data_IF_908831867889
#
_entry.id   IF_908831867889
#
_cell.length_a   1.000
_cell.length_b   1.000
_cell.length_c   1.000
_cell.angle_alpha   90.00
_cell.angle_beta   90.00
_cell.angle_gamma   90.00
#
_symmetry.space_group_name_H-M   'P 1'
#
loop_
_entity.id
_entity.type
_entity.pdbx_description
1 polymer ?
#
# COMPACT_ATOMS: atom_id res chain seq x y z
N UNK A 1 -29.56 25.71 4.31
CA UNK A 1 -29.09 26.32 3.80
C UNK A 1 -27.74 25.60 3.85
N UNK A 2 -27.40 25.16 2.41
CA UNK A 2 -26.21 24.82 2.08
C UNK A 2 -25.18 24.78 2.51
N UNK A 3 -24.03 23.88 3.15
CA UNK A 3 -22.75 24.70 3.99
C UNK A 3 -22.11 23.93 2.87
N UNK A 4 -20.88 24.67 3.34
CA UNK A 4 -19.37 24.48 2.60
C UNK A 4 -18.97 23.10 3.06
N UNK A 5 -18.39 21.84 1.93
CA UNK A 5 -17.24 20.67 2.86
C UNK A 5 -15.92 20.82 1.98
N UNK A 6 -15.51 21.07 3.26
CA UNK A 6 -13.78 20.85 2.99
C UNK A 6 -13.17 19.74 2.33
N UNK A 7 -12.37 19.84 1.39
CA UNK A 7 -11.72 18.63 1.27
C UNK A 7 -10.88 17.97 2.67
N UNK A 8 -11.38 16.34 2.65
CA UNK A 8 -10.52 15.72 3.23
C UNK A 8 -9.33 14.95 3.40
N UNK A 9 -9.59 14.63 2.17
CA UNK A 9 -8.72 13.65 1.55
C UNK A 9 -7.82 14.17 0.36
N UNK A 10 -6.91 13.95 0.52
CA UNK A 10 -5.62 13.70 -0.44
C UNK A 10 -6.04 13.99 -2.12
N UNK A 11 -6.80 13.13 -2.28
CA UNK A 11 -7.59 13.16 -3.56
C UNK A 11 -8.68 14.27 -3.73
N UNK A 12 -9.63 14.72 -2.72
CA UNK A 12 -10.38 15.41 -2.81
C UNK A 12 -9.63 16.86 -2.99
N UNK A 13 -8.62 17.08 -2.12
CA UNK A 13 -7.62 18.35 -2.34
C UNK A 13 -7.27 18.34 -3.79
N UNK A 14 -6.51 17.62 -4.37
CA UNK A 14 -6.04 17.59 -5.89
C UNK A 14 -6.75 17.92 -6.59
N UNK A 15 -8.50 17.07 -6.88
CA UNK A 15 -9.24 17.32 -7.18
C UNK A 15 -9.66 19.06 -6.87
N UNK A 16 -9.75 19.67 -6.34
CA UNK A 16 -10.43 20.89 -5.65
C UNK A 16 -8.97 22.12 -6.62
N UNK A 17 -8.28 21.19 -6.40
CA UNK A 17 -6.96 22.24 -6.49
C UNK A 17 -6.55 22.28 -8.52
N UNK A 18 -6.82 21.04 -8.83
CA UNK A 18 -6.79 21.00 -10.64
C UNK A 18 -8.13 21.95 -11.02
N UNK A 19 -9.54 21.45 -10.53
CA UNK A 19 -10.42 22.32 -11.28
C UNK A 19 -10.85 23.96 -10.87
N UNK A 20 -10.30 24.57 -9.55
CA UNK A 20 -9.68 25.40 -9.43
C UNK A 20 -8.58 26.31 -10.02
N UNK A 21 -7.57 25.50 -10.68
CA UNK A 21 -6.25 26.18 -11.33
C UNK A 21 -7.29 26.67 -12.77
N UNK A 22 -7.86 25.39 -13.03
CA UNK A 22 -8.52 25.24 -14.41
C UNK A 22 -9.77 26.20 -14.67
N UNK A 23 -10.58 26.28 -13.71
CA UNK A 23 -11.70 27.47 -13.91
C UNK A 23 -11.07 28.63 -13.85
N UNK A 24 -9.88 28.78 -13.27
CA UNK A 24 -9.19 30.27 -13.03
C UNK A 24 -8.34 30.61 -14.18
N UNK A 25 -7.74 29.82 -15.01
CA UNK A 25 -7.47 30.35 -15.83
C UNK A 25 -8.08 30.43 -17.55
N UNK A 26 -9.12 29.50 -17.30
CA UNK A 26 -10.34 29.76 -18.41
C UNK A 26 -11.28 31.35 -18.26
N UNK A 27 -11.38 31.85 -17.07
CA UNK A 27 -11.91 32.88 -16.60
C UNK A 27 -11.07 34.25 -16.82
N UNK A 28 -9.79 34.07 -16.73
CA UNK A 28 -8.70 34.80 -16.70
C UNK A 28 -8.50 35.03 -18.75
N UNK A 29 -9.26 34.14 -19.37
CA UNK A 29 -8.87 34.36 -21.16
C UNK A 29 -10.33 35.06 -21.49
N UNK A 30 -11.70 34.77 -20.59
CA UNK A 30 -12.92 35.26 -20.67
C UNK A 30 -12.80 36.78 -19.65
N UNK A 31 -11.42 37.30 -19.47
CA UNK A 31 -11.75 38.57 -18.64
C UNK A 31 -12.39 39.21 -17.77
N UNK A 32 -12.77 37.75 -16.98
CA UNK A 32 -13.39 37.25 -15.54
C UNK A 32 -11.98 37.57 -14.43
N UNK A 33 -12.44 38.17 -13.57
CA UNK A 33 -11.89 38.11 -12.09
C UNK A 33 -12.19 37.49 -11.23
N UNK A 34 -12.09 36.19 -10.86
CA UNK A 34 -12.90 36.05 -8.89
C UNK A 34 -11.36 35.64 -8.56
N UNK A 35 -10.79 35.41 -8.63
CA UNK A 35 -9.26 35.04 -8.03
C UNK A 35 -8.36 35.78 -8.56
N UNK A 36 -7.12 36.22 -7.69
CA UNK A 36 -6.30 37.32 -7.64
C UNK A 36 -4.81 36.33 -8.22
N UNK A 37 -4.11 37.17 -9.52
CA UNK A 37 -3.17 36.84 -10.23
C UNK A 37 -1.84 36.12 -8.89
N UNK A 38 -1.89 36.47 -8.10
CA UNK A 38 -1.17 36.35 -7.30
C UNK A 38 -1.28 34.73 -6.58
N UNK A 39 -2.75 34.71 -6.05
CA UNK A 39 -2.99 33.09 -5.72
C UNK A 39 -3.36 32.19 -6.57
N UNK A 40 -3.62 32.56 -7.83
CA UNK A 40 -3.85 31.84 -9.19
C UNK A 40 -1.74 30.94 -9.35
N UNK A 41 -1.05 32.07 -9.33
CA UNK A 41 0.49 31.58 -9.63
C UNK A 41 0.99 30.74 -8.49
N UNK A 42 0.97 31.09 -7.24
CA UNK A 42 0.92 30.11 -6.04
C UNK A 42 -0.01 28.16 -6.12
N UNK A 43 -1.27 28.28 -6.92
CA UNK A 43 -1.82 27.70 -7.25
C UNK A 43 -0.79 26.55 -8.28
N UNK A 44 -0.92 27.40 -9.18
CA UNK A 44 -0.09 27.08 -10.76
C UNK A 44 1.78 26.09 -10.16
N UNK A 45 2.23 27.05 -9.21
CA UNK A 45 3.56 26.33 -8.93
C UNK A 45 3.29 25.13 -7.69
N UNK A 46 2.52 24.86 -7.48
CA UNK A 46 2.04 24.01 -5.94
C UNK A 46 1.42 22.92 -6.51
N UNK A 47 0.70 23.17 -7.66
CA UNK A 47 -0.47 21.76 -7.96
C UNK A 47 0.97 20.75 -8.56
N UNK A 48 1.25 20.92 -9.52
CA UNK A 48 2.38 19.60 -9.85
C UNK A 48 3.63 19.13 -8.85
N UNK A 49 3.79 19.52 -7.70
CA UNK A 49 4.32 19.04 -6.63
C UNK A 49 3.76 18.36 -5.96
N UNK A 50 2.39 18.68 -5.86
CA UNK A 50 1.14 17.92 -5.14
C UNK A 50 0.55 16.88 -6.07
N UNK A 51 0.51 17.13 -6.85
CA UNK A 51 0.41 15.57 -7.89
C UNK A 51 1.32 14.77 -8.02
N UNK A 52 2.73 15.24 -8.08
CA UNK A 52 3.90 14.22 -8.44
C UNK A 52 3.82 13.68 -6.50
N UNK A 53 3.48 14.22 -5.98
CA UNK A 53 3.65 13.54 -4.28
C UNK A 53 2.70 12.70 -4.37
N UNK A 54 1.09 13.25 -4.68
CA UNK A 54 0.36 12.15 -4.64
C UNK A 54 0.57 10.65 -5.69
N UNK A 55 0.75 10.45 -6.65
CA UNK A 55 0.87 10.02 -7.22
C UNK A 55 2.57 8.37 -7.30
N UNK A 56 3.64 8.97 -6.49
CA UNK A 56 4.58 8.44 -5.62
C UNK A 56 3.73 7.55 -4.82
N UNK A 57 2.76 8.08 -3.47
CA UNK A 57 2.35 7.43 -2.82
C UNK A 57 1.75 6.42 -3.52
N UNK A 58 0.96 6.63 -4.47
CA UNK A 58 0.14 5.48 -4.83
C UNK A 58 0.98 4.39 -5.59
N UNK A 59 2.40 4.80 -6.67
CA UNK A 59 3.31 3.87 -6.81
C UNK A 59 4.14 3.00 -5.75
N UNK A 60 4.72 3.71 -4.91
CA UNK A 60 4.97 2.98 -3.75
C UNK A 60 4.33 1.89 -3.39
N UNK A 61 2.75 2.92 -2.82
CA UNK A 61 1.95 1.51 -2.29
C UNK A 61 2.11 0.38 -2.85
N UNK A 62 1.71 0.30 -4.38
CA UNK A 62 1.42 -0.93 -5.57
C UNK A 62 2.81 -1.36 -5.67
N UNK A 63 4.26 -0.93 -5.53
CA UNK A 63 5.12 -1.47 -4.93
C UNK A 63 5.51 -2.74 -3.77
N UNK A 64 5.04 -2.03 -2.66
CA UNK A 64 5.08 -2.15 -1.50
C UNK A 64 4.00 -3.88 -1.79
N UNK A 65 3.05 -3.49 -2.23
CA UNK A 65 1.98 -4.49 -1.93
C UNK A 65 2.34 -6.01 -3.24
N UNK A 66 2.83 -5.19 -4.45
CA UNK A 66 3.51 -6.39 -4.86
C UNK A 66 4.84 -7.59 -4.18
N UNK A 67 5.93 -6.83 -3.59
CA UNK A 67 6.66 -7.27 -2.72
C UNK A 67 6.36 -8.29 -1.46
N UNK A 68 4.96 -7.94 -0.76
CA UNK A 68 4.61 -8.67 0.29
C UNK A 68 4.02 -9.58 -0.10
N UNK A 69 3.44 -9.51 -1.76
CA UNK A 69 2.75 -10.92 -2.21
C UNK A 69 3.92 -12.02 -2.51
N UNK A 70 5.07 -11.16 -3.12
CA UNK A 70 6.04 -11.93 -3.81
C UNK A 70 6.93 -12.52 -2.43
N UNK A 71 6.96 -11.84 -1.16
CA UNK A 71 7.28 -12.48 0.05
C UNK A 71 6.54 -13.84 0.26
N UNK A 72 5.41 -13.96 0.36
CA UNK A 72 4.57 -14.47 1.01
C UNK A 72 4.10 -16.06 -0.26
N UNK A 73 4.13 -15.90 -1.59
CA UNK A 73 4.32 -16.73 -1.90
C UNK A 73 5.48 -17.72 -2.30
N UNK A 74 7.10 -16.89 -1.87
CA UNK A 74 7.96 -17.65 -1.72
C UNK A 74 7.99 -18.33 -0.37
N UNK A 75 7.35 -17.92 0.52
CA UNK A 75 7.50 -18.83 1.92
C UNK A 75 6.38 -19.75 1.66
N UNK A 76 5.45 -19.58 0.99
CA UNK A 76 4.67 -20.63 1.03
C UNK A 76 5.42 -21.89 -0.01
N UNK A 77 6.06 -21.50 -0.80
CA UNK A 77 6.29 -22.46 -1.37
C UNK A 77 7.65 -22.98 -1.10
N UNK A 78 8.27 -22.56 0.36
CA UNK A 78 9.36 -22.82 1.43
C UNK A 78 8.80 -23.81 2.18
N UNK A 79 7.25 -23.64 2.50
CA UNK A 79 6.69 -24.73 3.60
C UNK A 79 5.80 -25.99 3.37
N UNK A 80 5.82 -25.63 1.71
CA UNK A 80 5.65 -26.88 1.09
C UNK A 80 6.67 -27.93 0.90
N UNK A 81 7.69 -27.31 0.49
CA UNK A 81 9.30 -28.17 0.59
C UNK A 81 9.43 -28.90 1.41
N UNK A 82 9.34 -27.77 2.79
CA UNK A 82 9.24 -28.74 3.78
C UNK A 82 8.49 -29.88 4.22
N UNK A 83 6.85 -30.08 4.29
CA UNK A 83 5.68 -30.32 3.80
C UNK A 83 6.46 -31.90 3.18
N UNK A 84 7.02 -31.45 2.11
CA UNK A 84 7.31 -32.61 0.73
C UNK A 84 8.29 -33.75 1.60
N UNK A 85 9.07 -32.72 2.59
CA UNK A 85 10.70 -33.42 2.46
C UNK A 85 10.39 -33.89 3.81
N UNK A 86 9.42 -33.94 4.70
CA UNK A 86 8.84 -34.21 6.03
C UNK A 86 8.14 -35.70 5.79
N UNK A 87 7.01 -35.97 4.60
CA UNK A 87 6.53 -36.55 4.43
C UNK A 87 7.48 -37.82 3.74
N UNK A 88 8.47 -37.07 2.78
CA UNK A 88 9.70 -38.21 2.55
C UNK A 88 10.03 -38.93 3.59
N UNK A 89 10.53 -38.35 4.78
CA UNK A 89 11.06 -39.26 5.43
C UNK A 89 9.79 -40.34 6.82
N UNK A 90 8.97 -39.27 6.62
CA UNK A 90 7.97 -40.39 7.29
C UNK A 90 8.13 -41.92 7.17
N UNK A 91 7.71 -41.37 5.31
CA UNK A 91 7.48 -42.67 4.63
C UNK A 91 8.71 -43.40 4.23
N UNK A 92 9.97 -43.02 4.63
CA UNK A 92 11.29 -43.93 4.43
C UNK A 92 10.97 -44.33 5.98
N UNK A 93 10.96 -44.08 7.03
CA UNK A 93 11.51 -44.54 8.18
C UNK A 93 9.99 -45.80 8.17
N UNK A 94 8.72 -45.45 7.72
CA UNK A 94 8.04 -46.50 7.91
C UNK A 94 8.21 -47.44 6.77
N UNK A 95 8.79 -47.05 5.95
CA UNK A 95 8.89 -48.72 4.47
C UNK A 95 10.32 -49.39 4.73
N UNK A 96 11.34 -48.98 5.45
CA UNK A 96 12.73 -49.02 5.83
C UNK A 96 12.72 -50.03 7.61
N UNK A 97 11.75 -49.78 8.20
CA UNK A 97 11.04 -49.90 9.93
C UNK A 97 12.42 -49.55 10.31
N UNK A 98 12.88 -47.98 10.24
CA UNK A 98 14.20 -47.35 10.73
C UNK A 98 13.58 -46.94 11.97
N UNK A 99 14.73 -46.65 13.29
CA UNK A 99 13.83 -46.11 14.31
C UNK A 99 13.65 -45.19 14.30
N UNK A 100 12.11 -44.79 14.65
CA UNK A 100 11.31 -43.27 15.60
C UNK A 100 12.61 -42.24 15.41
N UNK A 101 13.76 -42.60 16.43
CA UNK A 101 14.46 -41.31 16.76
C UNK A 101 14.91 -40.92 15.08
N UNK A 102 14.58 -41.41 14.07
CA UNK A 102 15.64 -40.64 12.94
C UNK A 102 14.81 -39.10 12.54
N UNK A 103 13.31 -39.42 12.77
CA UNK A 103 12.41 -38.49 12.57
C UNK A 103 13.18 -37.25 13.42
N UNK A 104 14.15 -36.81 14.52
CA UNK A 104 14.27 -36.12 14.99
C UNK A 104 15.60 -35.37 14.41
N UNK A 105 16.21 -36.06 13.32
CA UNK A 105 17.28 -35.52 12.49
C UNK A 105 16.58 -33.96 12.05
N UNK A 106 15.54 -34.28 11.05
CA UNK A 106 14.51 -33.54 10.52
C UNK A 106 13.38 -32.36 10.99
N UNK A 107 13.87 -32.42 12.66
CA UNK A 107 13.18 -31.43 13.62
C UNK A 107 11.51 -31.83 13.54
N UNK A 108 11.20 -33.44 13.22
CA UNK A 108 10.28 -33.63 13.38
C UNK A 108 9.42 -34.29 15.28
N UNK A 109 8.56 -34.43 15.83
CA UNK A 109 8.27 -35.09 16.52
C UNK A 109 8.63 -36.37 16.69
N UNK A 110 8.10 -37.32 18.22
CA UNK A 110 8.56 -38.73 17.83
C UNK A 110 7.19 -39.14 16.86
N UNK A 111 6.04 -39.05 16.81
CA UNK A 111 4.76 -39.25 16.97
C UNK A 111 4.54 -38.57 15.04
N UNK A 112 5.68 -37.67 14.31
CA UNK A 112 6.01 -37.38 13.33
C UNK A 112 5.50 -36.14 12.99
N UNK A 113 4.73 -35.52 14.00
CA UNK A 113 3.96 -34.27 14.09
C UNK A 113 4.80 -32.97 13.63
N UNK A 114 4.60 -32.02 12.60
CA UNK A 114 5.49 -30.82 12.42
C UNK A 114 5.29 -29.79 12.87
N UNK A 115 6.36 -29.29 13.12
CA UNK A 115 7.00 -27.65 13.56
C UNK A 115 5.88 -27.02 12.77
N UNK A 116 5.18 -25.81 13.49
CA UNK A 116 4.29 -24.92 13.13
C UNK A 116 4.74 -23.69 13.43
N UNK A 117 6.14 -22.91 13.30
CA UNK A 117 6.62 -21.83 13.53
C UNK A 117 5.77 -20.60 13.05
N UNK A 118 5.39 -19.61 14.28
CA UNK A 118 4.34 -18.42 14.43
C UNK A 118 5.32 -17.26 13.22
N UNK A 119 5.95 -16.98 12.94
CA UNK A 119 7.50 -15.90 12.76
C UNK A 119 8.12 -16.29 10.90
N UNK A 120 7.91 -15.55 10.21
CA UNK A 120 9.07 -15.72 8.95
C UNK A 120 10.51 -16.19 8.95
N UNK A 121 11.11 -15.67 10.23
CA UNK A 121 12.49 -15.95 10.84
C UNK A 121 12.10 -17.48 11.33
N UNK A 122 11.58 -17.45 12.12
CA UNK A 122 11.25 -18.85 12.64
C UNK A 122 11.08 -20.28 11.57
N UNK A 123 10.04 -20.04 10.35
CA UNK A 123 10.62 -20.94 9.49
C UNK A 123 11.66 -20.49 8.53
N UNK A 124 12.79 -19.69 8.81
CA UNK A 124 14.06 -20.01 8.21
C UNK A 124 15.32 -20.91 8.83
N UNK A 125 14.89 -20.24 10.23
CA UNK A 125 15.38 -21.22 11.00
C UNK A 125 15.52 -22.63 10.97
N UNK A 126 14.25 -22.34 10.76
CA UNK A 126 13.80 -24.31 10.89
C UNK A 126 13.79 -24.86 9.33
N UNK A 127 13.93 -24.24 8.15
CA UNK A 127 14.61 -24.57 6.65
C UNK A 127 15.68 -24.87 7.18
N UNK A 128 17.33 -24.33 7.69
CA UNK A 128 18.11 -24.39 8.05
C UNK A 128 18.62 -26.08 8.88
N UNK A 129 17.79 -25.79 9.95
CA UNK A 129 17.99 -27.12 10.76
C UNK A 129 17.72 -28.46 9.99
N UNK A 130 16.74 -28.06 9.55
CA UNK A 130 16.02 -29.44 8.12
C UNK A 130 17.30 -29.68 7.45
N UNK A 131 17.88 -28.67 6.58
CA UNK A 131 18.92 -29.05 6.18
C UNK A 131 20.40 -29.63 6.67
N UNK A 132 20.29 -29.04 7.68
CA UNK A 132 21.85 -29.62 8.65
C UNK A 132 21.44 -31.22 9.09
N UNK A 133 20.16 -31.02 9.52
CA UNK A 133 20.04 -32.63 10.07
C UNK A 133 19.40 -33.81 9.06
N UNK A 134 19.62 -33.78 7.91
CA UNK A 134 19.75 -34.22 7.18
C UNK A 134 21.12 -34.79 6.55
N UNK A 135 22.17 -33.95 6.31
CA UNK A 135 23.53 -34.37 6.89
C UNK A 135 23.80 -35.19 8.19
N UNK A 136 23.35 -34.86 9.74
CA UNK A 136 23.61 -35.47 10.70
C UNK A 136 23.10 -37.25 10.14
N UNK A 137 22.32 -36.98 9.60
CA UNK A 137 21.05 -38.46 9.51
C UNK A 137 22.40 -39.23 8.65
N UNK A 138 22.49 -38.64 7.59
CA UNK A 138 23.50 -39.67 7.09
C UNK A 138 24.80 -39.83 7.51
N UNK A 139 25.13 -38.75 8.11
CA UNK A 139 26.75 -39.39 8.94
C UNK A 139 26.19 -40.08 9.98
N UNK A 140 25.25 -40.59 10.33
CA UNK A 140 24.87 -41.75 11.27
C UNK A 140 23.93 -42.75 10.67
N UNK A 141 24.57 -42.80 8.98
CA UNK A 141 23.98 -43.96 8.35
C UNK A 141 23.09 -44.09 7.91
N UNK A 142 22.11 -43.65 7.35
CA UNK A 142 20.72 -42.95 7.72
C UNK A 142 20.96 -42.84 5.68
N UNK A 143 19.79 -42.76 4.81
CA UNK A 143 19.70 -42.72 3.38
C UNK A 143 18.92 -41.49 3.61
N UNK A 144 19.84 -39.90 2.72
CA UNK A 144 19.23 -38.93 2.37
C UNK A 144 18.15 -38.59 2.11
N UNK A 145 17.22 -37.35 2.07
CA UNK A 145 15.88 -37.22 1.35
C UNK A 145 16.36 -36.77 -0.11
N UNK A 146 15.49 -37.17 -1.01
CA UNK A 146 15.82 -37.56 -2.42
C UNK A 146 14.48 -36.38 -3.14
N UNK A 147 13.45 -35.88 -2.51
CA UNK A 147 12.50 -35.69 -3.28
C UNK A 147 11.46 -34.59 -1.73
N UNK A 148 11.56 -33.72 -1.77
CA UNK A 148 12.86 -32.95 -2.10
C UNK A 148 14.57 -33.26 -1.99
N UNK A 149 15.81 -32.64 -2.36
CA UNK A 149 16.40 -32.94 -2.09
C UNK A 149 17.04 -31.32 -1.36
N UNK A 150 18.24 -31.29 -0.23
CA UNK A 150 18.62 -30.01 0.43
C UNK A 150 19.33 -29.03 -0.42
N UNK A 151 19.78 -29.25 -1.50
CA UNK A 151 19.73 -28.49 -2.61
C UNK A 151 18.54 -27.73 -2.65
N UNK A 152 18.01 -28.52 -3.42
CA UNK A 152 16.40 -27.92 -3.94
C UNK A 152 15.91 -26.76 -2.47
N UNK A 153 15.69 -27.46 -1.29
CA UNK A 153 15.21 -26.89 -0.10
C UNK A 153 15.99 -25.59 0.13
N UNK A 154 17.98 -25.32 -0.10
CA UNK A 154 18.08 -24.60 0.02
C UNK A 154 18.30 -23.54 -0.76
N UNK A 155 18.10 -24.25 -2.12
CA UNK A 155 17.52 -22.75 -3.24
C UNK A 155 16.05 -22.53 -3.37
N UNK A 156 15.24 -22.88 -2.31
CA UNK A 156 13.96 -22.19 -1.88
C UNK A 156 14.39 -21.56 -0.75
N UNK A 157 15.19 -21.75 0.45
CA UNK A 157 15.22 -21.05 1.40
C UNK A 157 15.72 -19.57 1.27
N UNK A 158 16.97 -19.68 0.36
CA UNK A 158 17.73 -18.56 -0.62
C UNK A 158 16.47 -17.47 -1.43
N UNK A 159 16.01 -17.92 -1.93
CA UNK A 159 15.14 -17.38 -2.88
C UNK A 159 13.77 -16.77 -1.65
N UNK A 160 13.51 -17.26 -0.40
CA UNK A 160 12.66 -16.97 0.13
C UNK A 160 12.96 -16.00 1.06
N UNK A 161 13.98 -15.87 1.19
CA UNK A 161 15.02 -14.88 2.34
C UNK A 161 15.39 -13.27 1.24
N UNK A 162 15.46 -13.57 0.10
CA UNK A 162 15.70 -12.57 -1.10
C UNK A 162 14.38 -11.48 -0.90
N UNK A 163 13.25 -12.46 -1.13
CA UNK A 163 11.53 -12.19 -1.07
C UNK A 163 11.96 -10.77 -0.07
N UNK A 164 11.63 -11.46 1.05
CA UNK A 164 11.28 -11.12 2.30
C UNK A 164 12.19 -10.00 2.54
N UNK A 165 13.39 -9.88 2.17
CA UNK A 165 14.79 -8.39 2.25
C UNK A 165 14.03 -7.17 1.10
N UNK A 166 13.28 -7.55 0.10
CA UNK A 166 12.98 -6.50 -0.43
C UNK A 166 11.46 -5.77 0.08
N UNK A 167 11.03 -6.43 1.06
CA UNK A 167 9.98 -5.82 1.66
C UNK A 167 9.87 -4.46 2.59
N UNK A 168 11.64 -4.65 3.06
CA UNK A 168 11.55 -3.44 4.00
C UNK A 168 12.06 -2.33 2.68
N UNK A 169 12.98 -2.30 2.02
CA UNK A 169 13.15 -0.87 1.29
C UNK A 169 11.75 -0.67 0.56
N UNK A 170 11.56 -0.99 0.63
CA UNK A 170 9.54 -0.63 -0.38
C UNK A 170 8.50 -0.05 0.81
N UNK A 171 8.92 -1.00 1.42
CA UNK A 171 8.08 -0.50 2.71
C UNK A 171 8.76 1.32 3.31
N UNK A 172 9.89 1.35 3.42
CA UNK A 172 10.59 2.86 3.51
C UNK A 172 10.39 3.39 2.73
N UNK A 173 10.50 3.29 1.18
CA UNK A 173 9.96 3.91 0.27
C UNK A 173 8.81 4.33 0.02
N UNK A 174 7.48 3.86 0.04
CA UNK A 174 5.97 3.96 0.83
C UNK A 174 6.02 5.08 1.53
N UNK A 175 6.48 4.72 3.37
CA UNK A 175 6.98 6.08 3.93
C UNK A 175 7.31 7.54 3.76
N UNK A 176 8.32 7.23 3.27
CA UNK A 176 8.92 8.57 2.56
C UNK A 176 7.77 8.92 1.45
N UNK A 177 7.11 8.61 0.68
CA UNK A 177 6.60 9.11 0.23
C UNK A 177 4.66 9.37 0.98
N UNK A 178 4.55 9.01 1.69
CA UNK A 178 3.36 9.52 2.70
C UNK A 178 3.94 10.54 3.60
N UNK A 179 5.31 10.72 4.21
CA UNK A 179 5.74 11.70 4.72
C UNK A 179 6.14 13.02 3.96
N UNK A 180 5.92 12.78 2.72
CA UNK A 180 6.45 14.32 1.67
C UNK A 180 5.00 14.54 0.75
N UNK A 181 3.89 13.65 1.20
CA UNK A 181 2.65 14.15 0.49
C UNK A 181 1.73 14.98 2.06
N UNK A 182 2.31 14.69 3.22
CA UNK A 182 1.48 14.79 4.26
C UNK A 182 2.27 15.99 4.36
N UNK A 183 3.56 16.64 4.68
CA UNK A 183 4.36 17.66 4.56
C UNK A 183 3.79 18.91 4.10
N UNK A 184 2.95 18.63 2.84
CA UNK A 184 2.28 19.82 1.84
C UNK A 184 0.80 19.78 1.80
N UNK A 185 -0.10 18.83 3.37
CA UNK A 185 -1.14 18.97 3.44
C UNK A 185 -1.15 20.18 3.76
N UNK A 186 -0.85 21.11 4.86
CA UNK A 186 -1.11 22.26 5.25
C UNK A 186 -1.15 23.73 4.45
N UNK A 187 -0.04 23.47 3.24
CA UNK A 187 0.18 24.45 2.29
C UNK A 187 -1.05 24.58 1.19
N UNK A 188 -1.07 23.23 0.96
CA UNK A 188 -2.54 22.91 0.25
C UNK A 188 -3.86 22.79 0.83
N UNK A 189 -4.54 23.28 2.59
CA UNK A 189 -5.59 23.72 3.03
C UNK A 189 -5.25 25.20 3.24
N UNK A 190 -4.34 25.94 3.34
CA UNK A 190 -4.14 27.10 3.06
C UNK A 190 -4.28 27.56 1.40
N UNK A 191 -3.75 27.12 0.42
CA UNK A 191 -4.01 27.65 -1.06
C UNK A 191 -6.00 26.99 -1.47
N UNK A 192 -6.55 26.03 -0.83
CA UNK A 192 -8.21 25.54 -0.65
C UNK A 192 -8.78 27.17 0.02
N UNK A 193 -8.19 27.33 1.01
CA UNK A 193 -8.89 28.41 1.74
C UNK A 193 -8.82 30.07 1.30
N UNK A 194 -7.74 30.06 0.83
CA UNK A 194 -7.38 31.49 -0.17
C UNK A 194 -8.41 31.35 -1.26
N UNK A 195 -8.38 30.53 -2.17
CA UNK A 195 -9.34 30.12 -3.12
C UNK A 195 -10.69 30.71 -2.96
N UNK A 196 -11.12 29.73 -1.66
CA UNK A 196 -12.56 29.94 -1.40
C UNK A 196 -13.06 31.22 -1.00
N UNK A 197 -12.16 32.52 -0.08
CA UNK A 197 -12.19 33.22 0.63
C UNK A 197 -12.33 34.49 -0.45
N UNK A 198 -11.50 34.22 -1.70
CA UNK A 198 -12.08 35.59 -2.25
C UNK A 198 -12.65 35.03 -3.76
N UNK A 199 -13.01 33.96 -3.52
CA UNK A 199 -14.44 33.52 -3.91
C UNK A 199 -15.57 33.78 -3.72
N UNK A 200 -15.86 34.01 -2.37
CA UNK A 200 -16.81 34.36 -1.35
C UNK A 200 -16.71 36.39 -1.34
N UNK A 201 -15.64 36.42 -0.95
CA UNK A 201 -15.63 37.79 -1.36
C UNK A 201 -15.72 38.06 -2.80
N UNK A 202 -15.46 38.04 -3.84
CA UNK A 202 -15.42 38.72 -5.16
C UNK A 202 -17.23 38.18 -5.29
N UNK A 203 -17.46 36.93 -5.06
CA UNK A 203 -19.39 36.85 -4.90
C UNK A 203 -20.26 37.32 -4.19
N UNK A 204 -19.94 37.79 -3.02
CA UNK A 204 -20.62 38.57 -2.15
C UNK A 204 -21.91 39.18 -2.16
N UNK A 205 -21.74 39.90 -3.48
CA UNK A 205 -22.97 40.46 -4.11
C UNK A 205 -24.15 40.21 -4.81
N UNK A 206 -23.62 38.78 -5.40
CA UNK A 206 -24.54 37.99 -6.09
C UNK A 206 -26.02 37.34 -5.01
N UNK A 207 -26.98 37.03 -5.56
CA UNK A 207 -27.36 35.96 -4.90
C UNK A 207 -27.12 34.45 -4.37
N UNK A 208 -27.15 34.22 -3.67
CA UNK A 208 -27.09 33.17 -2.67
C UNK A 208 -26.58 31.89 -3.47
N UNK A 209 -27.89 31.57 -4.80
CA UNK A 209 -27.69 30.54 -5.67
C UNK A 209 -26.64 30.64 -7.14
N UNK A 210 -26.64 31.56 -7.38
CA UNK A 210 -25.60 32.21 -8.26
C UNK A 210 -23.85 31.75 -7.43
N UNK A 211 -24.00 32.15 -6.28
CA UNK A 211 -22.44 31.94 -5.46
C UNK A 211 -22.25 30.89 -5.98
N UNK A 212 -22.95 29.62 -5.12
CA UNK A 212 -22.82 28.41 -4.99
C UNK A 212 -22.71 27.83 -6.57
N UNK A 213 -23.06 28.22 -7.64
CA UNK A 213 -23.04 27.62 -9.07
C UNK A 213 -21.98 27.85 -9.59
N UNK A 214 -21.37 29.47 -9.36
CA UNK A 214 -19.99 29.86 -9.41
C UNK A 214 -19.22 29.01 -8.74
N UNK A 215 -19.11 28.97 -7.31
CA UNK A 215 -18.14 28.33 -6.63
C UNK A 215 -17.88 26.58 -6.91
N UNK A 216 -19.06 26.02 -7.68
CA UNK A 216 -18.97 24.49 -7.51
C UNK A 216 -18.43 24.27 -9.11
N UNK A 217 -17.94 25.45 -10.41
CA UNK A 217 -16.87 25.22 -11.05
C UNK A 217 -15.80 25.35 -10.76
N UNK A 218 -15.59 25.92 -9.65
CA UNK A 218 -13.82 25.94 -8.81
C UNK A 218 -13.64 24.70 -8.04
N UNK A 219 -14.97 24.02 -8.04
CA UNK A 219 -14.68 22.31 -7.24
C UNK A 219 -14.90 22.68 -5.60
N UNK A 220 -16.03 23.41 -5.98
CA UNK A 220 -16.31 23.20 -4.23
C UNK A 220 -17.71 22.20 -4.32
N UNK A 221 -17.70 22.24 -3.02
CA UNK A 221 -18.71 21.32 -2.89
C UNK A 221 -19.58 21.87 -1.57
N UNK A 222 -20.55 21.30 -1.48
CA UNK A 222 -22.10 21.74 -0.93
C UNK A 222 -22.99 20.78 -0.10
N UNK A 223 -23.05 20.44 1.31
CA UNK A 223 -23.58 19.91 1.89
C UNK A 223 -25.07 20.28 2.26
N UNK A 224 -26.00 19.58 2.27
CA UNK A 224 -27.57 20.07 2.51
C UNK A 224 -27.63 19.11 4.31
N UNK A 225 -28.72 19.94 5.09
CA UNK A 225 -28.92 18.90 6.47
C UNK A 225 -30.18 18.43 5.69
N UNK A 226 -30.77 17.41 6.30
CA UNK A 226 -32.00 16.80 6.56
C UNK A 226 -33.28 17.82 6.62
N UNK A 227 -33.64 17.64 5.30
CA UNK A 227 -35.06 17.65 5.16
C UNK A 227 -35.00 19.16 4.57
N UNK A 228 -33.95 19.58 4.01
CA UNK A 228 -33.40 20.96 2.92
C UNK A 228 -33.70 20.78 1.54
N UNK A 229 -34.69 21.49 1.17
CA UNK A 229 -34.56 21.29 -0.51
C UNK A 229 -33.28 21.86 -1.08
N UNK A 230 -32.78 20.22 -2.11
CA UNK A 230 -31.86 20.45 -2.68
C UNK A 230 -31.56 21.41 -4.22
N UNK A 231 -30.95 21.89 -4.52
CA UNK A 231 -30.61 22.48 -5.57
C UNK A 231 -30.29 21.63 -6.46
N UNK A 232 -31.14 21.61 -8.19
CA UNK A 232 -31.10 21.01 -9.07
C UNK A 232 -30.02 20.61 -9.39
N UNK A 233 -28.93 21.39 -9.38
CA UNK A 233 -27.62 20.59 -9.84
C UNK A 233 -26.83 19.73 -9.32
N UNK A 234 -27.57 19.50 -8.04
CA UNK A 234 -26.95 18.36 -6.91
C UNK A 234 -27.59 16.87 -7.13
N UNK A 235 -28.26 16.64 -8.15
CA UNK A 235 -29.25 15.59 -8.49
C UNK A 235 -28.01 14.86 -8.96
N UNK A 236 -27.02 15.15 -9.65
CA UNK A 236 -26.65 14.52 -10.60
C UNK A 236 -25.34 13.84 -10.45
N UNK A 237 -24.95 13.95 -9.28
CA UNK A 237 -23.50 13.28 -8.79
C UNK A 237 -23.62 11.76 -7.79
#
# INVERSE_FOLDING_TARGET
MPYLLPPKTDTQRLNFLRTAAQSTALDYGNKLEYISLDTFKELEAFLPQFDEAFLDVANTFGELDREVVERDEALDKLKQYLDDMWEVVRRRVARNGEPVGVLRFYYLEPDGTEPQPDSLEGWFDLAEKVIAGDGDAAEAGYDTAVCPTTAELQAVLDAARREAADVVPADEAYDRAQAAIEAMRAQANELIDDVLDELRFHLRKEEAASQRRIMRTYGAKFGYRPGEPRDMDDVEE
#
